data_IF_068183026831
#
_entry.id   IF_068183026831
#
_cell.length_a   1.000
_cell.length_b   1.000
_cell.length_c   1.000
_cell.angle_alpha   90.00
_cell.angle_beta   90.00
_cell.angle_gamma   90.00
#
_symmetry.space_group_name_H-M   'P 1'
#
loop_
_entity.id
_entity.type
_entity.pdbx_description
1 polymer ?
#
# COMPACT_ATOMS: atom_id res chain seq x y z
N UNK A 1 29.55 17.08 -22.85
CA UNK A 1 28.76 15.36 -23.06
C UNK A 1 27.40 15.28 -22.20
N UNK A 2 26.03 15.69 -22.80
CA UNK A 2 24.85 15.36 -22.26
C UNK A 2 24.40 13.70 -21.87
N UNK A 3 24.61 13.80 -20.95
CA UNK A 3 23.31 12.53 -20.41
C UNK A 3 22.36 12.57 -20.58
N UNK A 4 22.07 11.33 -21.41
CA UNK A 4 20.53 10.89 -21.92
C UNK A 4 19.83 10.86 -20.46
N UNK A 5 18.75 11.35 -20.13
CA UNK A 5 17.92 10.93 -19.21
C UNK A 5 18.33 9.49 -19.00
N UNK A 6 18.59 8.35 -18.49
CA UNK A 6 18.30 7.12 -17.99
C UNK A 6 16.75 7.24 -17.90
N UNK A 7 16.15 6.43 -18.85
CA UNK A 7 14.82 5.72 -19.51
C UNK A 7 15.06 4.71 -17.97
N UNK A 8 15.11 4.59 -16.55
CA UNK A 8 14.90 3.67 -15.91
C UNK A 8 13.53 3.05 -16.46
N UNK A 9 13.38 1.71 -17.00
CA UNK A 9 12.72 1.20 -17.40
C UNK A 9 11.34 0.77 -16.58
N UNK A 10 10.65 0.51 -16.89
CA UNK A 10 9.42 0.03 -15.93
C UNK A 10 9.25 -1.42 -15.68
N UNK A 11 9.48 -1.66 -14.45
CA UNK A 11 9.35 -2.91 -13.97
C UNK A 11 8.95 -3.90 -14.46
N UNK A 12 9.41 -5.58 -15.10
CA UNK A 12 8.63 -6.31 -16.09
C UNK A 12 7.67 -7.12 -15.26
N UNK A 13 6.32 -6.91 -15.34
CA UNK A 13 5.17 -7.41 -14.80
C UNK A 13 4.10 -6.32 -14.62
N UNK A 14 4.83 -5.17 -15.20
CA UNK A 14 3.55 -3.85 -14.96
C UNK A 14 3.62 -3.30 -16.22
N UNK A 15 1.76 -3.70 -16.16
CA UNK A 15 1.10 -3.51 -17.55
C UNK A 15 0.27 -2.53 -17.77
N UNK A 16 1.06 -0.95 -17.04
CA UNK A 16 1.03 0.02 -17.53
C UNK A 16 1.54 0.91 -18.78
N UNK A 17 1.25 1.66 -19.72
CA UNK A 17 2.26 2.29 -20.62
C UNK A 17 1.79 3.91 -19.98
N UNK A 18 2.97 4.23 -21.08
CA UNK A 18 2.98 5.89 -20.60
C UNK A 18 2.89 6.34 -18.94
N UNK A 19 3.70 5.78 -17.84
CA UNK A 19 3.76 6.33 -16.45
C UNK A 19 4.92 6.91 -16.82
N UNK A 20 4.43 8.39 -15.60
CA UNK A 20 5.14 9.30 -15.40
C UNK A 20 5.78 9.63 -13.82
N UNK A 21 6.73 9.85 -13.79
CA UNK A 21 7.44 10.12 -12.81
C UNK A 21 6.99 9.05 -11.44
N UNK A 22 8.68 8.67 -11.63
CA UNK A 22 8.59 7.46 -10.66
C UNK A 22 10.14 7.40 -9.76
N UNK A 23 9.46 6.52 -8.50
CA UNK A 23 11.05 6.44 -7.86
C UNK A 23 11.16 5.04 -7.57
N UNK A 24 12.46 4.82 -7.37
CA UNK A 24 12.68 3.39 -7.13
C UNK A 24 13.98 2.99 -6.05
N UNK A 25 14.16 2.16 -5.10
CA UNK A 25 14.82 2.29 -4.27
C UNK A 25 15.06 1.05 -3.84
N UNK A 26 16.46 0.65 -2.83
CA UNK A 26 16.99 -0.58 -2.43
C UNK A 26 17.84 -1.36 -3.60
N UNK A 27 18.21 -2.50 -3.53
CA UNK A 27 19.36 -3.16 -4.20
C UNK A 27 19.30 -3.07 -5.49
N UNK A 28 20.36 -2.83 -5.65
CA UNK A 28 20.43 -3.28 -7.54
C UNK A 28 20.68 -4.59 -8.18
N UNK A 29 20.14 -5.45 -7.60
CA UNK A 29 20.15 -6.90 -7.59
C UNK A 29 19.23 -6.68 -8.95
N UNK A 30 18.81 -8.08 -9.91
CA UNK A 30 18.03 -8.26 -10.68
C UNK A 30 16.29 -8.24 -10.47
N UNK A 31 15.15 -7.77 -10.96
CA UNK A 31 13.66 -8.32 -9.98
C UNK A 31 13.51 -9.81 -10.60
N UNK A 32 12.75 -10.23 -9.35
CA UNK A 32 12.71 -11.57 -9.21
C UNK A 32 12.09 -12.20 -10.80
N UNK A 33 12.09 -13.56 -11.21
CA UNK A 33 11.21 -13.78 -12.28
C UNK A 33 9.91 -14.70 -11.61
N UNK A 34 8.97 -14.29 -12.68
CA UNK A 34 7.93 -14.98 -12.28
C UNK A 34 7.15 -15.08 -13.44
N UNK A 35 6.21 -16.79 -13.36
CA UNK A 35 5.95 -17.41 -14.55
C UNK A 35 4.00 -17.59 -13.51
N UNK A 36 3.52 -17.59 -12.54
CA UNK A 36 2.38 -17.45 -11.97
C UNK A 36 2.12 -16.28 -11.27
N UNK A 37 0.86 -16.05 -11.58
CA UNK A 37 0.13 -15.01 -10.74
C UNK A 37 -0.86 -15.23 -10.28
N UNK A 38 -1.35 -14.36 -8.55
CA UNK A 38 -2.26 -15.03 -8.10
C UNK A 38 -2.94 -13.03 -7.73
N UNK A 39 -4.30 -13.23 -8.25
CA UNK A 39 -4.71 -11.57 -8.01
C UNK A 39 -5.84 -11.50 -6.70
N UNK A 40 -5.32 -10.36 -6.04
CA UNK A 40 -5.57 -10.06 -5.13
C UNK A 40 -6.70 -8.44 -4.91
N UNK A 41 -6.81 -7.86 -3.80
CA UNK A 41 -7.70 -7.02 -3.93
C UNK A 41 -7.35 -6.07 -2.46
N UNK A 42 -7.47 -4.61 -2.51
CA UNK A 42 -7.37 -4.00 -1.06
C UNK A 42 -7.85 -2.95 -1.19
N UNK A 43 -8.98 -2.64 0.37
CA UNK A 43 -9.81 -1.17 -0.37
C UNK A 43 -9.37 -0.49 0.73
N UNK A 44 -9.52 0.67 0.75
CA UNK A 44 -8.91 1.96 1.90
C UNK A 44 -9.86 2.58 2.19
N UNK A 45 -11.27 2.46 3.21
CA UNK A 45 -12.34 3.73 3.20
C UNK A 45 -11.79 4.73 3.91
N UNK A 46 -11.63 5.98 3.57
CA UNK A 46 -11.70 7.21 3.61
C UNK A 46 -12.73 8.29 3.70
N UNK A 47 -12.98 8.41 5.14
CA UNK A 47 -14.70 9.46 5.51
C UNK A 47 -13.84 10.05 6.90
N UNK A 48 -14.29 11.96 6.59
CA UNK A 48 -14.14 12.72 8.27
C UNK A 48 -12.91 13.01 8.18
N UNK A 49 -11.88 12.64 7.25
CA UNK A 49 -10.15 12.94 8.07
C UNK A 49 -9.20 12.24 8.46
N UNK A 50 -10.04 10.79 8.39
CA UNK A 50 -9.66 9.89 9.05
C UNK A 50 -9.39 8.60 7.66
N UNK A 51 -8.49 7.55 7.81
CA UNK A 51 -8.77 6.12 7.16
C UNK A 51 -9.29 5.20 8.16
N UNK A 52 -10.27 4.13 7.54
CA UNK A 52 -10.33 3.16 8.13
C UNK A 52 -9.14 1.68 7.99
N UNK A 53 -8.90 1.59 9.00
CA UNK A 53 -7.30 0.35 8.61
C UNK A 53 -8.02 -1.10 9.40
N UNK A 54 -7.87 -2.49 9.26
CA UNK A 54 -7.91 -3.26 10.26
C UNK A 54 -6.91 -4.11 10.54
N UNK A 55 -6.36 -4.42 12.01
CA UNK A 55 -5.37 -5.08 12.31
C UNK A 55 -5.94 -6.36 12.29
N UNK A 56 -4.92 -7.12 11.85
CA UNK A 56 -4.82 -8.42 11.02
C UNK A 56 -4.73 -9.63 12.18
N UNK A 57 -5.68 -10.16 12.18
CA UNK A 57 -5.56 -11.49 13.71
C UNK A 57 -5.26 -12.88 13.04
N UNK A 58 -5.49 -13.15 11.75
CA UNK A 58 -4.72 -14.29 11.49
C UNK A 58 -4.54 -14.27 10.05
N UNK A 59 -3.49 -15.01 9.89
CA UNK A 59 -3.66 -15.59 8.15
C UNK A 59 -1.83 -14.66 7.54
N UNK A 60 -1.88 -15.01 6.68
CA UNK A 60 -0.59 -13.92 5.81
C UNK A 60 -0.76 -12.59 6.60
N UNK A 61 0.59 -11.71 7.16
CA UNK A 61 0.72 -10.62 7.46
C UNK A 61 -0.16 -10.56 8.36
N UNK A 62 -0.30 -11.34 9.57
CA UNK A 62 -0.91 -11.35 10.65
C UNK A 62 0.02 -10.27 11.66
N UNK A 63 -0.97 -9.84 12.25
CA UNK A 63 -0.03 -8.56 13.65
C UNK A 63 0.11 -7.34 12.45
N UNK A 64 -0.07 -7.33 11.42
CA UNK A 64 -0.20 -5.76 10.96
C UNK A 64 -1.20 -5.22 10.30
N UNK A 65 -1.54 -3.82 10.29
CA UNK A 65 -2.72 -2.71 10.29
C UNK A 65 -2.40 -2.85 8.39
N UNK A 66 -3.73 -3.18 7.89
CA UNK A 66 -4.12 -2.93 6.27
C UNK A 66 -5.53 -2.57 6.16
N UNK A 67 -5.45 -2.18 4.66
CA UNK A 67 -7.05 -2.13 4.50
C UNK A 67 -8.08 -3.61 4.04
N UNK A 68 -8.72 -3.50 3.73
CA UNK A 68 -10.12 -4.58 3.34
C UNK A 68 -9.71 -5.44 2.14
N UNK A 69 -9.08 -6.57 1.97
CA UNK A 69 -9.25 -7.38 0.93
C UNK A 69 -8.79 -8.41 1.31
N UNK A 70 -8.90 -9.42 0.16
CA UNK A 70 -8.53 -10.59 -0.14
C UNK A 70 -8.51 -11.45 -1.59
N UNK A 71 -8.84 -12.69 -1.72
CA UNK A 71 -7.98 -13.23 -3.09
C UNK A 71 -9.35 -13.20 -4.30
N UNK A 72 -9.23 -12.90 -5.25
CA UNK A 72 -9.95 -12.71 -6.35
C UNK A 72 -10.44 -14.49 -6.83
N UNK A 73 -11.91 -14.38 -6.48
CA UNK A 73 -12.09 -16.26 -7.13
C UNK A 73 -12.00 -16.31 -8.59
N UNK A 74 -11.75 -17.59 -9.18
CA UNK A 74 -12.10 -17.65 -10.82
C UNK A 74 -13.44 -17.41 -10.70
N UNK A 75 -13.26 -16.17 -12.23
CA UNK A 75 -14.59 -15.80 -12.66
C UNK A 75 -15.31 -14.29 -12.04
N UNK A 76 -14.65 -13.99 -10.63
CA UNK A 76 -14.41 -12.79 -10.26
C UNK A 76 -14.36 -11.72 -10.83
N UNK A 77 -15.13 -10.68 -10.93
CA UNK A 77 -14.27 -9.41 -10.96
C UNK A 77 -13.53 -8.72 -9.66
N UNK A 78 -12.33 -8.23 -10.18
CA UNK A 78 -11.40 -7.61 -8.80
C UNK A 78 -11.85 -6.83 -8.00
N UNK A 79 -12.93 -5.47 -8.49
CA UNK A 79 -13.75 -5.21 -8.00
C UNK A 79 -14.97 -5.61 -7.11
N UNK A 80 -15.24 -6.85 -7.77
CA UNK A 80 -16.50 -7.19 -6.85
C UNK A 80 -15.66 -8.46 -5.91
N UNK A 81 -14.71 -8.60 -5.82
CA UNK A 81 -13.99 -8.94 -4.76
C UNK A 81 -13.80 -8.06 -3.80
N UNK A 82 -13.51 -7.33 -4.35
CA UNK A 82 -13.05 -6.00 -3.43
C UNK A 82 -14.41 -5.68 -2.16
N UNK A 83 -15.14 -5.69 -3.04
CA UNK A 83 -16.63 -5.71 -2.33
C UNK A 83 -16.71 -6.67 -1.22
N UNK A 84 -16.83 -7.85 -1.82
CA UNK A 84 -17.26 -8.71 -0.91
C UNK A 84 -16.56 -9.02 0.33
N UNK A 85 -15.11 -8.98 0.27
CA UNK A 85 -13.89 -8.45 1.25
C UNK A 85 -13.75 -7.75 2.12
N UNK A 86 -14.48 -6.15 1.68
CA UNK A 86 -14.97 -5.30 2.47
C UNK A 86 -15.77 -5.58 3.82
N UNK A 87 -16.74 -6.47 2.48
CA UNK A 87 -18.51 -6.94 3.80
C UNK A 87 -18.11 -8.10 4.61
N UNK A 88 -17.13 -8.85 4.22
CA UNK A 88 -16.76 -9.89 5.17
C UNK A 88 -16.06 -9.52 6.35
N UNK A 89 -14.97 -8.23 5.79
CA UNK A 89 -13.97 -8.79 6.98
C UNK A 89 -14.27 -7.45 7.88
N UNK A 90 -14.89 -6.21 7.61
CA UNK A 90 -15.44 -4.71 8.00
C UNK A 90 -16.75 -4.78 8.41
N UNK A 91 -17.90 -6.36 7.69
CA UNK A 91 -19.58 -5.64 7.57
C UNK A 91 -19.94 -4.39 6.31
N UNK A 92 -19.11 -3.37 6.03
CA UNK A 92 -19.61 -2.29 5.61
C UNK A 92 -19.43 -2.25 4.11
N UNK A 93 -20.48 -2.02 3.32
CA UNK A 93 -20.23 -1.77 1.65
C UNK A 93 -19.77 -0.26 1.29
N UNK A 94 -19.52 0.25 -0.08
CA UNK A 94 -19.41 1.21 -0.59
C UNK A 94 -19.10 1.41 -1.81
N UNK A 95 -19.02 2.56 -2.11
CA UNK A 95 -18.69 3.01 -3.34
C UNK A 95 -17.35 3.31 -3.98
N UNK A 96 -16.47 2.00 -4.77
CA UNK A 96 -15.06 1.64 -4.97
C UNK A 96 -14.79 2.63 -6.20
N UNK A 97 -13.57 2.95 -5.96
CA UNK A 97 -12.70 4.26 -7.14
C UNK A 97 -11.74 3.12 -7.16
N UNK A 98 -11.41 2.65 -8.42
CA UNK A 98 -9.44 2.21 -8.78
C UNK A 98 -8.40 3.42 -8.29
N UNK A 99 -7.69 2.94 -7.38
CA UNK A 99 -6.60 3.48 -7.01
C UNK A 99 -5.39 3.49 -6.96
N UNK A 100 -4.91 2.17 -8.11
CA UNK A 100 -3.74 1.74 -8.13
C UNK A 100 -3.60 0.14 -8.73
N UNK A 101 -2.21 -0.39 -8.67
CA UNK A 101 -2.06 -1.81 -9.01
C UNK A 101 -0.65 -1.93 -8.20
N UNK A 102 -0.15 -2.97 -7.52
CA UNK A 102 0.66 -3.05 -6.90
C UNK A 102 1.22 -4.86 -7.24
N UNK A 103 2.57 -4.84 -7.57
CA UNK A 103 3.08 -5.82 -7.84
C UNK A 103 3.99 -6.68 -6.95
N UNK A 104 3.89 -7.61 -6.54
CA UNK A 104 5.05 -8.13 -4.95
C UNK A 104 5.15 -9.07 -5.41
N UNK A 105 6.54 -9.71 -4.99
CA UNK A 105 7.01 -10.73 -4.93
C UNK A 105 8.00 -10.83 -3.91
N UNK A 106 8.53 -12.33 -2.92
CA UNK A 106 9.25 -12.82 -1.98
C UNK A 106 9.65 -13.54 -2.98
N UNK A 107 11.10 -13.76 -1.95
CA UNK A 107 12.24 -15.03 -2.07
C UNK A 107 11.10 -16.22 -2.56
N UNK A 108 11.72 -17.04 -2.97
CA UNK A 108 11.23 -18.67 -3.02
C UNK A 108 9.57 -18.71 -3.16
N UNK A 109 9.28 -17.74 -3.38
CA UNK A 109 8.05 -17.21 -3.63
C UNK A 109 7.52 -18.03 -5.21
N UNK A 110 6.40 -19.16 -4.99
CA UNK A 110 5.97 -19.79 -6.70
C UNK A 110 5.49 -18.69 -7.16
N UNK A 111 4.59 -17.55 -6.66
CA UNK A 111 3.49 -16.82 -7.43
C UNK A 111 4.15 -15.38 -7.34
N UNK A 112 3.81 -14.43 -7.83
CA UNK A 112 3.69 -12.94 -7.93
C UNK A 112 2.29 -12.83 -7.30
N UNK A 113 2.17 -11.84 -6.68
CA UNK A 113 1.28 -11.17 -6.41
C UNK A 113 0.27 -9.70 -6.89
N UNK A 114 -0.43 -9.74 -7.66
CA UNK A 114 -1.21 -9.01 -8.20
C UNK A 114 -2.07 -8.19 -7.24
N UNK A 115 -1.87 -6.86 -6.67
CA UNK A 115 -2.97 -6.24 -5.82
C UNK A 115 -3.71 -5.43 -6.34
N UNK A 116 -5.29 -5.42 -6.99
CA UNK A 116 -6.00 -4.04 -7.63
C UNK A 116 -6.28 -3.15 -6.30
N UNK A 117 -5.70 -2.05 -6.28
CA UNK A 117 -5.86 -1.07 -5.05
C UNK A 117 -7.53 -0.47 -5.19
N UNK A 118 -7.86 -0.59 -4.18
CA UNK A 118 -9.51 0.65 -4.38
C UNK A 118 -9.35 1.90 -3.09
N UNK A 119 -9.83 3.08 -3.21
CA UNK A 119 -10.72 3.66 -2.48
C UNK A 119 -11.60 3.75 -2.27
N UNK A 120 -12.75 4.26 -1.21
CA UNK A 120 -13.70 4.58 -1.02
C UNK A 120 -13.80 5.55 0.00
N UNK A 121 -14.70 7.15 -0.35
CA UNK A 121 -14.82 7.78 0.27
C UNK A 121 -16.29 8.15 0.87
N UNK A 122 -16.65 7.05 0.75
CA UNK A 122 -17.66 6.94 1.92
C UNK A 122 -18.50 5.71 1.88
N UNK A 123 -19.23 5.02 3.27
CA UNK A 123 -19.80 3.58 3.33
C UNK A 123 -20.87 3.67 4.01
N UNK A 124 -22.03 2.13 3.89
CA UNK A 124 -23.04 1.98 4.26
C UNK A 124 -22.80 0.65 5.78
N UNK A 125 -23.37 0.87 6.26
CA UNK A 125 -23.54 -0.42 7.12
C UNK A 125 -22.88 -0.37 8.46
N UNK A 126 -22.35 -0.92 9.15
CA UNK A 126 -21.82 -1.26 10.51
C UNK A 126 -21.10 -1.67 10.74
N UNK A 127 -19.52 -0.94 11.10
CA UNK A 127 -18.26 -1.35 11.36
C UNK A 127 -18.53 -2.43 12.24
N UNK A 128 -17.82 -3.66 11.55
CA UNK A 128 -17.68 -4.57 12.80
C UNK A 128 -16.38 -5.90 12.73
N UNK A 129 -15.88 -5.94 14.23
CA UNK A 129 -14.90 -7.03 13.79
C UNK A 129 -15.24 -8.05 13.81
N UNK A 130 -14.57 -8.91 12.58
CA UNK A 130 -14.37 -10.28 11.75
C UNK A 130 -13.68 -11.01 12.41
N UNK A 131 -13.80 -12.68 12.49
CA UNK A 131 -12.34 -13.32 12.92
C UNK A 131 -11.24 -12.97 12.50
N UNK A 132 -11.02 -12.60 11.02
CA UNK A 132 -10.12 -11.53 10.26
C UNK A 132 -9.60 -10.47 10.78
N UNK A 133 -10.23 -9.52 11.23
CA UNK A 133 -9.92 -8.15 11.05
C UNK A 133 -10.48 -7.29 12.24
N UNK A 134 -10.12 -6.88 12.96
CA UNK A 134 -9.97 -6.09 13.46
C UNK A 134 -9.88 -4.28 13.87
N UNK A 135 -11.05 -3.93 13.06
CA UNK A 135 -11.82 -2.36 12.04
C UNK A 135 -11.00 -1.19 13.40
N UNK A 136 -10.18 0.05 12.73
CA UNK A 136 -9.61 0.67 13.57
C UNK A 136 -9.39 2.43 12.57
N UNK A 137 -10.07 3.58 13.37
CA UNK A 137 -9.43 4.79 12.23
C UNK A 137 -8.60 5.47 12.83
N UNK A 138 -7.77 5.79 11.74
CA UNK A 138 -6.65 6.82 11.89
C UNK A 138 -6.48 8.05 10.70
N UNK A 139 -6.33 8.86 11.88
CA UNK A 139 -6.12 10.73 11.59
C UNK A 139 -5.21 10.23 10.29
N UNK A 140 -5.87 10.65 9.44
CA UNK A 140 -4.99 11.03 8.01
C UNK A 140 -4.21 12.78 8.37
N UNK A 141 -3.13 12.48 7.70
CA UNK A 141 -2.23 13.83 7.32
C UNK A 141 -2.97 15.55 7.02
N UNK A 142 -2.07 16.14 7.65
CA UNK A 142 -3.74 17.59 7.28
C UNK A 142 -3.68 17.45 5.63
N UNK A 143 -4.43 18.53 5.68
CA UNK A 143 -5.37 18.97 4.40
C UNK A 143 -3.61 19.38 3.30
N UNK A 144 -2.84 20.17 3.73
CA UNK A 144 -2.24 21.20 3.06
C UNK A 144 -0.95 19.98 3.18
N UNK A 145 -0.56 18.51 4.29
CA UNK A 145 0.55 17.83 3.54
C UNK A 145 -0.05 16.96 2.76
N UNK A 146 -1.27 16.44 2.49
CA UNK A 146 -1.44 16.02 1.35
C UNK A 146 -1.87 16.89 -0.09
N UNK A 147 -2.23 17.81 0.06
CA UNK A 147 -2.17 18.96 -1.04
C UNK A 147 -0.37 18.71 -1.72
N UNK A 148 0.60 19.07 -0.74
CA UNK A 148 1.90 18.99 -1.21
C UNK A 148 2.37 17.42 -1.82
N UNK A 149 1.45 16.37 -1.86
CA UNK A 149 2.04 15.38 -2.52
C UNK A 149 1.71 15.48 -3.87
N UNK A 150 0.52 16.15 -4.28
CA UNK A 150 -0.11 16.19 -5.73
C UNK A 150 0.82 16.41 -6.58
N UNK A 151 1.07 15.15 -7.56
CA UNK A 151 2.08 15.26 -9.06
C UNK A 151 3.25 15.35 -8.26
N UNK A 152 3.59 14.60 -7.09
CA UNK A 152 4.86 13.96 -6.66
C UNK A 152 5.09 12.64 -7.01
N UNK A 153 5.98 12.52 -7.01
CA UNK A 153 6.36 11.11 -6.66
C UNK A 153 7.07 10.40 -5.03
N UNK A 154 6.65 9.19 -4.86
CA UNK A 154 7.10 8.83 -3.55
C UNK A 154 8.42 9.48 -2.83
N UNK A 155 9.42 9.36 -3.56
CA UNK A 155 10.74 9.61 -3.46
C UNK A 155 10.88 11.24 -2.74
N UNK A 156 9.17 11.70 -3.56
CA UNK A 156 9.86 13.46 -3.27
C UNK A 156 8.96 13.93 -1.85
N UNK A 157 7.92 12.60 -1.72
CA UNK A 157 7.08 12.22 -0.28
C UNK A 157 8.22 12.48 0.58
N UNK A 158 8.97 11.17 0.49
CA UNK A 158 9.80 11.09 1.99
C UNK A 158 11.10 12.05 1.72
N UNK A 159 11.78 12.74 1.17
CA UNK A 159 12.58 13.71 1.36
C UNK A 159 11.76 14.96 1.96
N UNK A 160 10.29 15.38 1.60
CA UNK A 160 10.09 16.41 2.20
C UNK A 160 9.50 15.90 3.49
N UNK A 161 8.94 15.12 3.89
CA UNK A 161 8.48 14.22 5.29
C UNK A 161 9.70 13.52 5.74
N UNK A 162 10.32 14.05 6.42
CA UNK A 162 11.53 13.65 8.05
C UNK A 162 10.49 13.64 8.73
N UNK A 163 10.36 12.29 9.47
CA UNK A 163 9.19 11.72 10.18
C UNK A 163 8.33 12.97 10.64
N UNK A 164 7.15 12.98 10.28
CA UNK A 164 6.00 13.42 10.95
C UNK A 164 6.33 13.74 12.44
N UNK A 165 7.15 14.89 12.89
CA UNK A 165 6.93 15.37 14.39
C UNK A 165 5.64 15.76 14.98
N UNK A 166 5.39 14.97 15.71
CA UNK A 166 4.43 15.67 16.18
C UNK A 166 5.06 16.72 17.38
N UNK A 167 4.76 17.86 16.50
CA UNK A 167 4.34 19.25 17.14
C UNK A 167 3.79 20.09 17.85
N UNK A 168 3.84 19.11 19.10
CA UNK A 168 2.48 19.94 20.34
C UNK A 168 2.54 21.22 20.55
N UNK A 169 2.53 22.64 19.49
CA UNK A 169 2.21 23.65 19.95
C UNK A 169 1.72 24.50 18.76
N UNK A 170 0.18 24.62 18.48
CA UNK A 170 -0.52 25.73 18.48
C UNK A 170 -2.14 25.40 18.44
N UNK A 171 -2.51 25.83 19.70
CA UNK A 171 -3.55 26.45 19.96
C UNK A 171 -4.96 26.47 19.51
N UNK A 172 -6.02 25.98 20.77
CA UNK A 172 -7.09 25.97 20.06
C UNK A 172 -8.52 25.50 19.60
N UNK A 173 -9.17 24.34 20.11
CA UNK A 173 -10.92 24.10 20.47
C UNK A 173 -11.67 24.35 19.32
N UNK A 174 -11.58 23.05 19.06
CA UNK A 174 -13.03 22.16 19.28
C UNK A 174 -13.27 21.11 18.21
N UNK A 175 -13.66 19.99 18.45
CA UNK A 175 -13.60 18.81 17.88
C UNK A 175 -11.97 17.97 17.61
N UNK A 176 -11.19 18.06 18.95
CA UNK A 176 -9.97 16.80 18.93
C UNK A 176 -10.36 15.40 18.88
N UNK A 177 -9.84 15.27 17.32
CA UNK A 177 -10.15 13.49 16.67
C UNK A 177 -9.48 12.71 18.11
N UNK A 178 -10.20 11.67 18.34
CA UNK A 178 -9.61 10.71 19.06
C UNK A 178 -9.37 9.36 18.86
N UNK A 179 -8.96 9.50 17.23
CA UNK A 179 -8.09 8.73 16.70
C UNK A 179 -6.18 9.02 16.27
N UNK A 180 -5.57 7.92 16.66
CA UNK A 180 -4.28 7.82 15.66
C UNK A 180 -3.77 7.89 14.64
N UNK A 181 -2.73 8.92 14.93
CA UNK A 181 -1.89 8.73 13.43
C UNK A 181 -1.87 7.02 12.78
N UNK A 182 -1.89 7.01 11.09
CA UNK A 182 -1.69 5.93 10.99
C UNK A 182 -0.72 4.88 11.17
N UNK A 183 -0.18 3.95 11.80
CA UNK A 183 0.76 3.55 12.25
C UNK A 183 1.98 2.54 11.42
N UNK A 184 1.89 3.43 10.33
CA UNK A 184 2.93 3.15 9.63
C UNK A 184 4.34 2.44 9.71
N UNK A 185 4.47 1.79 11.41
CA UNK A 185 5.62 0.78 11.84
C UNK A 185 5.21 -0.51 12.32
N UNK A 186 3.50 -0.53 12.35
CA UNK A 186 2.77 -2.13 11.99
C UNK A 186 1.64 -2.18 10.92
N UNK A 187 2.56 -1.45 10.16
CA UNK A 187 1.88 -1.29 8.36
C UNK A 187 2.75 -2.77 7.67
N UNK A 188 3.00 -2.65 6.59
CA UNK A 188 3.54 -3.06 5.58
C UNK A 188 5.07 -2.27 5.24
N UNK A 189 6.22 -2.50 4.94
CA UNK A 189 7.73 -1.57 5.21
C UNK A 189 7.16 -0.47 3.76
N UNK A 190 6.50 -0.96 2.77
CA UNK A 190 6.10 -0.38 1.37
C UNK A 190 5.13 0.50 1.53
N UNK A 191 4.37 0.46 2.29
CA UNK A 191 2.82 1.15 2.73
C UNK A 191 2.90 2.84 3.13
N UNK A 192 4.12 2.93 3.74
CA UNK A 192 4.93 3.94 4.02
C UNK A 192 5.04 5.15 2.51
N UNK A 193 5.36 4.10 1.34
CA UNK A 193 5.98 4.75 0.09
C UNK A 193 4.61 5.20 -0.85
N UNK A 194 3.56 4.23 -0.77
CA UNK A 194 2.54 4.37 -1.79
C UNK A 194 0.99 4.56 -1.45
N UNK A 195 0.87 4.65 0.05
CA UNK A 195 -0.64 4.87 1.04
C UNK A 195 -0.42 6.39 0.92
N UNK A 196 0.73 7.32 0.98
CA UNK A 196 0.34 8.56 0.54
C UNK A 196 0.04 8.99 -0.41
N UNK A 197 -0.05 8.21 -1.51
CA UNK A 197 -0.75 8.87 -3.25
C UNK A 197 -2.09 8.31 -3.01
N UNK A 198 -2.53 7.19 -2.44
CA UNK A 198 -3.49 7.03 -2.16
C UNK A 198 -4.78 8.16 -1.72
N UNK A 199 -3.90 8.70 -0.20
CA UNK A 199 -4.42 9.73 0.51
C UNK A 199 -4.46 10.81 -0.38
N UNK A 200 -3.83 11.38 -1.29
CA UNK A 200 -3.45 12.45 -1.73
C UNK A 200 -4.23 12.49 -2.93
N UNK A 201 -5.01 11.19 -3.46
CA UNK A 201 -5.91 10.88 -4.93
C UNK A 201 -5.15 10.58 -5.61
N UNK A 202 -4.00 10.31 -5.71
CA UNK A 202 -3.55 9.96 -7.27
C UNK A 202 -3.51 8.79 -7.48
N UNK A 203 -3.73 8.12 -8.71
CA UNK A 203 -3.43 6.48 -9.06
C UNK A 203 -2.03 6.17 -8.84
N UNK A 204 -1.71 5.11 -8.72
CA UNK A 204 -0.26 4.91 -9.07
C UNK A 204 -0.08 3.02 -9.01
N UNK A 205 1.44 3.01 -9.77
CA UNK A 205 1.31 1.39 -9.82
C UNK A 205 2.90 1.39 -9.34
N UNK A 206 2.49 0.55 -8.59
CA UNK A 206 3.76 -0.35 -7.69
C UNK A 206 4.36 -1.74 -8.39
N UNK A 207 5.54 -1.68 -8.12
CA UNK A 207 6.63 -3.57 -7.34
C UNK A 207 7.34 -3.34 -6.23
N UNK A 208 7.21 -4.43 -5.51
CA UNK A 208 8.39 -4.54 -4.69
C UNK A 208 8.61 -5.74 -4.46
N UNK A 209 10.00 -6.13 -4.44
CA UNK A 209 10.46 -7.69 -4.28
C UNK A 209 10.63 -7.45 -2.85
N UNK A 210 10.89 -8.73 -2.03
CA UNK A 210 10.90 -8.89 -0.42
C UNK A 210 12.06 -10.27 -0.37
N UNK A 211 12.59 -10.32 0.27
CA UNK A 211 13.77 -11.13 0.80
C UNK A 211 12.78 -11.59 2.24
N UNK A 212 13.07 -12.79 2.59
CA UNK A 212 13.34 -13.20 4.02
C UNK A 212 14.27 -12.31 4.94
N UNK A 213 14.06 -11.93 6.15
CA UNK A 213 15.16 -11.55 7.16
C UNK A 213 15.95 -12.19 7.52
N UNK A 214 16.75 -12.30 7.00
CA UNK A 214 18.10 -12.87 8.15
C UNK A 214 18.60 -12.47 9.28
N UNK A 215 18.49 -13.14 10.37
CA UNK A 215 19.54 -12.41 11.70
C UNK A 215 20.70 -13.50 12.18
N UNK A 216 21.71 -12.58 12.33
CA UNK A 216 22.75 -13.07 12.82
C UNK A 216 22.60 -13.59 14.17
N UNK A 217 23.32 -14.90 14.42
CA UNK A 217 23.07 -15.14 16.09
C UNK A 217 24.48 -14.72 16.60
N UNK A 218 24.88 -14.87 18.23
CA UNK A 218 25.51 -15.08 18.81
C UNK A 218 26.74 -15.71 18.69
N UNK A 219 26.61 -16.99 17.81
CA UNK A 219 27.17 -18.17 17.59
C UNK A 219 28.13 -17.99 16.23
N UNK A 220 27.36 -16.49 15.57
CA UNK A 220 27.95 -16.23 13.97
C UNK A 220 27.23 -17.13 12.91
N UNK A 221 26.13 -17.88 13.08
CA UNK A 221 25.37 -18.67 12.26
C UNK A 221 24.56 -17.60 12.06
N UNK A 222 23.46 -18.07 10.72
CA UNK A 222 22.52 -17.31 10.13
C UNK A 222 21.43 -17.89 10.47
N UNK A 223 20.16 -17.55 10.88
CA UNK A 223 18.91 -17.85 11.10
C UNK A 223 17.85 -17.22 9.97
N UNK A 224 17.35 -17.49 9.54
CA UNK A 224 16.20 -17.17 8.75
C UNK A 224 14.77 -16.97 9.33
N UNK A 225 14.43 -15.65 8.94
CA UNK A 225 13.08 -15.32 9.77
C UNK A 225 11.95 -15.80 8.72
N UNK A 226 11.11 -17.56 8.95
CA UNK A 226 10.49 -17.03 7.52
C UNK A 226 9.34 -16.47 7.64
N UNK A 227 8.73 -15.81 9.13
CA UNK A 227 7.22 -14.80 9.17
C UNK A 227 7.72 -13.47 8.53
N UNK A 228 9.35 -13.09 8.33
CA UNK A 228 9.44 -11.66 8.24
C UNK A 228 9.99 -11.58 6.97
N UNK A 229 9.77 -10.74 6.02
CA UNK A 229 10.10 -10.01 4.78
C UNK A 229 10.62 -8.39 5.00
N UNK A 230 11.49 -8.55 4.12
CA UNK A 230 11.49 -7.08 3.81
C UNK A 230 12.09 -6.87 2.29
N UNK A 231 11.26 -5.32 1.87
CA UNK A 231 11.72 -4.90 0.35
C UNK A 231 12.74 -4.85 0.18
N UNK A 232 13.71 -5.23 -0.63
CA UNK A 232 15.01 -5.16 -1.11
C UNK A 232 15.08 -4.44 -2.75
N UNK A 233 14.48 -4.62 -2.95
CA UNK A 233 14.03 -3.57 -4.90
C UNK A 233 12.81 -3.36 -4.53
N UNK A 234 12.44 -2.28 -4.92
CA UNK A 234 11.18 -1.09 -4.81
C UNK A 234 10.95 -0.12 -6.53
N UNK A 235 10.01 -0.08 -6.69
CA UNK A 235 9.51 0.92 -7.52
C UNK A 235 8.54 1.07 -7.81
N UNK A 236 8.28 2.53 -7.64
CA UNK A 236 6.49 3.33 -7.61
C UNK A 236 6.48 4.51 -8.61
N UNK A 237 5.35 4.57 -9.09
CA UNK A 237 5.04 5.46 -10.27
C UNK A 237 3.93 5.94 -10.46
N UNK A 238 3.50 7.28 -10.73
CA UNK A 238 2.29 7.90 -10.80
C UNK A 238 1.84 7.64 -12.45
N UNK A 239 0.18 6.61 -11.76
CA UNK A 239 -0.74 6.36 -13.18
C UNK A 239 -1.26 6.83 -13.50
N UNK A 240 -2.08 7.25 -14.73
CA UNK A 240 -2.37 8.23 -15.23
C UNK A 240 -4.25 8.14 -14.88
N UNK A 241 -4.69 8.82 -15.05
CA UNK A 241 -6.46 8.97 -14.14
C UNK A 241 -7.21 7.86 -14.90
N UNK A 242 -6.91 7.24 -16.42
CA UNK A 242 -7.39 6.37 -17.07
C UNK A 242 -6.24 5.83 -17.47
N UNK A 243 -6.58 4.61 -18.01
CA UNK A 243 -6.38 3.40 -19.15
C UNK A 243 -6.55 4.26 -20.23
N UNK A 244 -5.51 4.42 -20.75
CA UNK A 244 -5.80 4.56 -22.51
C UNK A 244 -6.34 3.71 -22.80
N UNK A 245 -7.35 3.15 -23.34
CA UNK A 245 -8.10 2.04 -24.54
C UNK A 245 -7.72 0.97 -23.27
N UNK A 246 -8.53 0.15 -22.86
CA UNK A 246 -8.91 -1.55 -22.83
C UNK A 246 -10.20 -1.72 -23.11
#
# INVERSE_FOLDING_TARGET
MSMAPHTLETPPGLRYVSLRYHTSGGDHLPWLPFTKVKYYTNVFVVKGGKVLLGYKKRGFGKGKYNGFGGKVEPGELPKDAALRELKEEAGISATLKHAGMLLFLSEDAEWAFEIEIYRADDYEGEITESDEMRPEWFNLPSESVLASIQGRTPRDISESTQPFSSDPSSTSAQDASTASPIPYSQMWETDSIWLPLLLAKQKFVGRADFRKVRVQRQDGTEKVDEEKLEPYRWWYALAPEDPVGI
#
